data_IF_060132816965
#
_entry.id   IF_060132816965
#
_cell.length_a   1.000
_cell.length_b   1.000
_cell.length_c   1.000
_cell.angle_alpha   90.00
_cell.angle_beta   90.00
_cell.angle_gamma   90.00
#
_symmetry.space_group_name_H-M   'P 1'
#
loop_
_entity.id
_entity.type
_entity.pdbx_description
1 polymer ?
#
# COMPACT_ATOMS: atom_id res chain seq x y z
N UNK A 1 -18.34 17.01 -9.53
CA UNK A 1 -18.13 15.96 -9.95
C UNK A 1 -17.35 15.21 -10.18
N UNK A 2 -16.14 15.31 -11.83
CA UNK A 2 -14.73 14.69 -12.13
C UNK A 2 -13.97 15.18 -10.95
N UNK A 3 -13.90 16.64 -10.20
CA UNK A 3 -12.46 16.30 -9.11
C UNK A 3 -12.10 15.73 -8.18
N UNK A 4 -13.49 14.71 -7.60
CA UNK A 4 -13.76 13.85 -6.50
C UNK A 4 -12.96 12.77 -7.03
N UNK A 5 -13.61 12.08 -7.97
CA UNK A 5 -13.13 11.19 -8.54
C UNK A 5 -11.64 10.75 -8.95
N UNK A 6 -10.92 12.09 -9.45
CA UNK A 6 -9.72 12.29 -9.60
C UNK A 6 -8.97 12.11 -8.21
N UNK A 7 -9.16 12.82 -7.35
CA UNK A 7 -8.89 13.02 -6.06
C UNK A 7 -8.63 11.69 -5.33
N UNK A 8 -9.82 10.82 -5.56
CA UNK A 8 -10.24 9.26 -5.11
C UNK A 8 -9.00 8.75 -5.62
N UNK A 9 -9.17 8.57 -7.34
CA UNK A 9 -7.98 7.74 -7.66
C UNK A 9 -6.45 7.92 -7.72
N UNK A 10 -5.91 9.72 -7.13
CA UNK A 10 -4.76 9.77 -6.80
C UNK A 10 -4.31 9.50 -5.68
N UNK A 11 -5.41 9.33 -5.19
CA UNK A 11 -5.15 9.02 -3.45
C UNK A 11 -4.91 7.54 -3.17
N UNK A 12 -5.21 6.31 -4.15
CA UNK A 12 -5.44 5.52 -4.17
C UNK A 12 -4.28 4.64 -4.65
N UNK A 13 -3.55 5.82 -6.05
CA UNK A 13 -1.65 5.73 -6.56
C UNK A 13 -0.86 5.89 -5.52
N UNK A 14 -1.21 6.83 -4.69
CA UNK A 14 -0.19 7.37 -3.66
C UNK A 14 -0.14 6.55 -2.32
N UNK A 15 -1.54 6.19 -2.09
CA UNK A 15 -1.49 4.63 -1.17
C UNK A 15 -0.17 3.60 -1.45
N UNK A 16 -0.74 2.98 -2.86
CA UNK A 16 -0.32 1.89 -3.00
C UNK A 16 1.69 2.39 -3.72
N UNK A 17 2.11 3.27 -3.99
CA UNK A 17 3.28 3.58 -3.92
C UNK A 17 4.02 3.52 -2.58
N UNK A 18 3.14 4.56 -1.34
CA UNK A 18 3.84 4.56 -0.57
C UNK A 18 3.85 3.31 -0.08
N UNK A 19 3.07 2.31 0.26
CA UNK A 19 3.08 1.10 0.86
C UNK A 19 4.21 0.32 -0.25
N UNK A 20 4.81 0.11 -1.63
CA UNK A 20 5.32 -0.29 -2.18
C UNK A 20 6.81 0.34 -1.27
N UNK A 21 6.91 1.75 -1.79
CA UNK A 21 8.29 2.11 -0.97
C UNK A 21 8.56 1.36 0.35
N UNK A 22 7.42 1.84 1.36
CA UNK A 22 7.61 1.36 1.98
C UNK A 22 8.31 -0.26 2.52
N UNK A 23 7.16 -1.14 2.33
CA UNK A 23 7.39 -2.28 2.43
C UNK A 23 8.72 -2.99 1.53
N UNK A 24 8.72 -2.53 0.07
CA UNK A 24 10.18 -3.04 -0.30
C UNK A 24 11.54 -1.84 0.11
N UNK A 25 11.61 -0.58 0.10
CA UNK A 25 12.49 -0.17 0.95
C UNK A 25 12.80 -0.21 1.76
N UNK A 26 11.86 0.05 3.22
CA UNK A 26 12.59 0.22 4.48
C UNK A 26 12.09 -1.26 4.88
N UNK A 27 11.39 -2.28 4.57
CA UNK A 27 11.14 -3.36 4.88
C UNK A 27 11.84 -4.54 3.95
N UNK A 28 12.79 -4.29 3.43
CA UNK A 28 13.54 -5.11 2.76
C UNK A 28 12.57 -6.66 1.86
N UNK A 29 11.59 -6.37 1.84
CA UNK A 29 10.73 -7.02 1.02
C UNK A 29 10.32 -6.48 -0.24
N UNK A 30 9.91 -7.62 -1.63
CA UNK A 30 9.54 -6.80 -2.69
C UNK A 30 8.51 -5.95 -2.68
N UNK A 31 8.51 -4.95 -3.36
CA UNK A 31 7.62 -3.89 -3.48
C UNK A 31 6.35 -4.51 -4.43
N UNK A 32 6.43 -5.59 -5.17
CA UNK A 32 5.12 -6.37 -5.52
C UNK A 32 4.18 -6.99 -4.54
N UNK A 33 4.55 -7.42 -3.42
CA UNK A 33 4.45 -7.91 -1.74
C UNK A 33 3.24 -7.34 -1.27
N UNK A 34 3.05 -5.99 -1.75
CA UNK A 34 1.69 -5.30 -1.23
C UNK A 34 0.75 -5.79 -1.66
N UNK A 35 0.58 -6.09 -3.29
CA UNK A 35 -0.79 -6.69 -3.61
C UNK A 35 -1.35 -8.59 -2.90
N UNK A 36 0.05 -9.07 -2.32
CA UNK A 36 -0.22 -9.97 -1.21
C UNK A 36 -1.12 -9.94 -0.34
N UNK A 37 -2.23 -11.04 0.19
CA UNK A 37 -2.84 -10.30 1.15
C UNK A 37 -2.39 -11.04 2.81
N UNK A 38 -1.32 -12.21 2.39
CA UNK A 38 -0.74 -12.61 3.63
C UNK A 38 0.24 -11.20 4.18
N UNK A 39 1.03 -10.26 4.21
CA UNK A 39 1.74 -8.88 4.16
C UNK A 39 1.01 -8.36 5.22
N UNK A 40 -0.51 -8.04 4.76
CA UNK A 40 -1.42 -7.48 5.19
C UNK A 40 -2.14 -8.75 6.69
N UNK A 41 -2.33 -9.48 6.68
CA UNK A 41 -2.38 -10.38 7.81
C UNK A 41 -0.86 -10.24 8.63
N UNK A 42 0.23 -10.30 8.51
CA UNK A 42 1.37 -10.51 8.71
C UNK A 42 1.35 -8.61 9.73
N UNK A 43 1.13 -7.68 9.15
CA UNK A 43 0.66 -6.67 9.35
C UNK A 43 -0.01 -5.95 10.90
N UNK A 44 -0.89 -6.87 10.40
CA UNK A 44 -2.22 -6.70 11.42
C UNK A 44 -2.05 -8.03 12.66
N UNK A 45 -1.27 -8.54 12.32
CA UNK A 45 -0.89 -9.50 13.54
C UNK A 45 0.21 -9.13 14.43
N UNK A 46 0.77 -7.97 13.87
CA UNK A 46 1.31 -7.18 14.64
C UNK A 46 0.66 -6.31 15.59
N UNK A 47 -0.30 -5.67 14.96
CA UNK A 47 -1.35 -4.98 15.58
C UNK A 47 -2.06 -4.86 16.63
N UNK A 48 -2.29 -6.45 17.05
CA UNK A 48 -2.60 -7.60 18.02
C UNK A 48 -2.20 -7.69 19.01
#
# INVERSE_FOLDING_TARGET
MIIIFSVILLMMLLFIIGTMIGYGVIGSGKATDVFNFSIWQHILDFLK
#
